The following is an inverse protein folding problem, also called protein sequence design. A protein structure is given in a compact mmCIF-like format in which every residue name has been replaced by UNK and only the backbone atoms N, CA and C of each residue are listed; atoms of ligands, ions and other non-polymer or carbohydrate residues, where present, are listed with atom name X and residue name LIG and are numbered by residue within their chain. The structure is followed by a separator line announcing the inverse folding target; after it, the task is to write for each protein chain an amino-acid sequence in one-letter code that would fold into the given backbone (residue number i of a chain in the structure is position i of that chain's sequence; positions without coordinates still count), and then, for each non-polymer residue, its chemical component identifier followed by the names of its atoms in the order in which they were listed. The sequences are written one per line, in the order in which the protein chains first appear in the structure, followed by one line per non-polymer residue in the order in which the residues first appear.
data_IF_660441176275
#
_entry.id   IF_660441176275
#
_cell.length_a   1.000
_cell.length_b   1.000
_cell.length_c   1.000
_cell.angle_alpha   90.00
_cell.angle_beta   90.00
_cell.angle_gamma   90.00
#
_symmetry.space_group_name_H-M   'P 1'
#
loop_
_entity.id
_entity.type
_entity.pdbx_description
1 polymer ?
#
# COMPACT_ATOMS: atom_id res chain seq x y z
N UNK A 1 -18.00 -15.98 -6.38
CA UNK A 1 -16.28 -15.32 -6.55
C UNK A 1 -15.39 -16.30 -6.77
N UNK A 2 -14.34 -16.26 -7.69
CA UNK A 2 -13.32 -17.09 -7.50
C UNK A 2 -12.19 -17.04 -6.39
N UNK A 3 -11.90 -15.81 -6.23
CA UNK A 3 -10.82 -15.49 -5.24
C UNK A 3 -10.91 -14.50 -4.77
N UNK A 4 -10.44 -14.11 -3.44
CA UNK A 4 -10.75 -13.49 -2.14
C UNK A 4 -9.51 -12.86 -1.88
N UNK A 5 -8.84 -11.94 -1.80
CA UNK A 5 -7.84 -11.26 -1.42
C UNK A 5 -7.79 -10.49 -0.53
N UNK A 6 -7.64 -10.55 0.53
CA UNK A 6 -7.30 -9.52 1.79
C UNK A 6 -5.29 -9.38 2.55
N UNK A 7 -5.52 -8.06 2.09
CA UNK A 7 -3.88 -7.46 2.00
C UNK A 7 -3.97 -6.32 3.07
N UNK A 8 -3.03 -6.90 4.72
CA UNK A 8 -2.55 -6.09 5.01
C UNK A 8 -1.70 -5.65 4.84
N UNK A 9 -0.88 -4.24 4.39
CA UNK A 9 -0.36 -3.69 3.71
C UNK A 9 0.92 -3.47 5.15
N UNK A 10 0.57 -2.98 6.17
CA UNK A 10 1.50 -2.33 6.79
C UNK A 10 1.27 -3.15 7.79
N UNK A 11 1.14 -4.39 8.58
CA UNK A 11 1.13 -5.33 8.90
C UNK A 11 2.34 -6.00 9.11
N UNK A 12 3.85 -4.87 9.64
CA UNK A 12 4.99 -5.90 9.75
C UNK A 12 5.18 -6.17 11.44
N UNK A 13 5.07 -7.21 12.20
CA UNK A 13 5.21 -7.74 13.29
C UNK A 13 7.06 -8.74 13.48
N UNK A 14 7.86 -7.64 14.18
CA UNK A 14 9.23 -8.09 14.33
C UNK A 14 9.25 -9.37 15.22
N UNK A 15 10.14 -10.00 14.65
CA UNK A 15 10.28 -11.24 15.99
C UNK A 15 10.68 -10.59 17.30
N UNK A 16 11.48 -9.32 17.17
CA UNK A 16 12.06 -9.10 18.56
C UNK A 16 10.65 -8.34 19.36
N UNK A 17 9.48 -8.07 18.52
CA UNK A 17 8.23 -6.72 19.35
C UNK A 17 7.40 -7.84 20.61
N UNK A 18 7.26 -7.00 21.74
CA UNK A 18 6.27 -7.58 22.88
C UNK A 18 5.07 -8.09 22.19
N UNK A 19 4.93 -7.48 20.74
CA UNK A 19 3.26 -7.71 20.12
C UNK A 19 3.47 -9.46 19.66
N UNK A 20 4.23 -10.29 19.72
CA UNK A 20 3.81 -11.63 19.81
C UNK A 20 2.82 -12.43 20.56
N UNK A 21 2.27 -12.09 21.72
CA UNK A 21 1.45 -12.38 22.15
C UNK A 21 0.08 -11.43 22.47
N UNK A 22 -1.20 -11.80 22.20
CA UNK A 22 -2.41 -11.12 21.81
C UNK A 22 -2.66 -10.81 23.59
N UNK A 23 -3.22 -9.77 24.10
CA UNK A 23 -3.40 -9.05 25.06
C UNK A 23 -4.53 -9.96 25.24
N UNK A 24 -4.72 -10.05 26.93
CA UNK A 24 -6.06 -10.47 27.37
C UNK A 24 -7.15 -9.59 27.14
N UNK A 25 -7.89 -10.76 26.42
CA UNK A 25 -9.54 -9.66 25.92
C UNK A 25 -9.14 -9.73 24.34
N UNK A 26 -8.33 -9.57 24.14
CA UNK A 26 -7.89 -9.69 22.06
C UNK A 26 -8.18 -10.90 21.39
N UNK A 27 -9.55 -11.13 20.82
CA UNK A 27 -9.27 -12.56 19.59
C UNK A 27 -9.59 -11.81 18.02
N UNK A 28 -8.52 -12.94 17.59
CA UNK A 28 -8.75 -12.93 16.45
C UNK A 28 -9.14 -14.34 15.33
N UNK A 29 -10.33 -14.40 15.68
CA UNK A 29 -10.72 -15.73 15.48
C UNK A 29 -11.04 -16.42 13.63
N UNK A 30 -10.64 -15.39 12.47
CA UNK A 30 -10.42 -15.06 11.50
C UNK A 30 -8.99 -15.30 10.71
N UNK A 31 -8.19 -15.01 11.55
CA UNK A 31 -6.51 -15.05 11.50
C UNK A 31 -5.99 -15.92 12.13
N UNK A 32 -6.57 -16.58 12.89
CA UNK A 32 -6.41 -17.78 13.74
C UNK A 32 -6.78 -19.12 12.76
N UNK A 33 -8.15 -19.06 12.95
CA UNK A 33 -8.45 -20.13 11.77
C UNK A 33 -7.86 -20.58 10.19
N UNK A 34 -7.55 -19.09 9.37
CA UNK A 34 -6.88 -18.69 8.57
C UNK A 34 -5.25 -19.84 9.07
N UNK A 35 -4.68 -19.36 9.90
CA UNK A 35 -3.05 -19.56 10.10
C UNK A 35 -2.97 -21.78 10.48
N UNK A 36 -4.42 -21.95 11.49
CA UNK A 36 -4.59 -23.14 11.74
C UNK A 36 -4.85 -23.48 10.34
N UNK A 37 -5.58 -23.37 9.65
CA UNK A 37 -6.04 -24.27 8.47
C UNK A 37 -5.33 -24.51 7.10
N UNK A 38 -5.04 -22.84 6.74
CA UNK A 38 -4.01 -22.51 5.56
C UNK A 38 -2.76 -23.31 5.12
N UNK A 39 -2.89 -22.67 4.01
CA UNK A 39 -1.24 -23.10 3.73
C UNK A 39 -0.41 -21.37 3.98
N UNK A 40 0.92 -21.54 4.78
CA UNK A 40 1.48 -20.61 4.50
C UNK A 40 2.24 -20.59 3.65
N UNK A 41 2.75 -19.96 2.89
CA UNK A 41 4.03 -19.68 1.92
C UNK A 41 4.94 -18.17 2.43
N UNK A 42 6.02 -17.80 2.02
CA UNK A 42 6.91 -16.55 2.32
C UNK A 42 6.13 -15.71 0.67
N UNK A 43 5.77 -14.11 0.56
CA UNK A 43 6.28 -13.44 -0.59
C UNK A 43 7.24 -13.10 -0.95
N UNK A 44 7.89 -13.65 -1.80
CA UNK A 44 9.24 -13.07 -2.41
C UNK A 44 8.91 -11.87 -3.01
N UNK A 45 9.63 -11.12 -2.04
CA UNK A 45 9.63 -9.54 -3.04
C UNK A 45 8.43 -8.43 -2.22
N UNK A 46 7.60 -9.19 -0.94
CA UNK A 46 6.42 -8.67 -0.59
C UNK A 46 5.11 -8.57 -1.15
N UNK A 47 4.32 -8.17 -0.35
CA UNK A 47 2.85 -8.10 -1.20
C UNK A 47 2.74 -7.62 -2.41
N UNK A 48 3.39 -6.20 -3.03
CA UNK A 48 3.76 -5.70 -4.11
C UNK A 48 3.96 -6.81 -4.86
N UNK A 49 5.19 -7.19 -5.48
CA UNK A 49 5.76 -8.07 -6.23
C UNK A 49 4.82 -9.56 -6.17
N UNK A 50 3.73 -9.94 -5.24
CA UNK A 50 2.85 -10.73 -5.16
C UNK A 50 1.38 -10.42 -6.03
N UNK A 51 0.94 -8.88 -5.57
CA UNK A 51 0.05 -8.56 -6.31
C UNK A 51 0.28 -8.28 -7.79
N UNK A 52 1.49 -7.61 -8.05
CA UNK A 52 1.99 -7.48 -9.53
C UNK A 52 1.76 -8.93 -10.42
N UNK A 53 2.78 -9.93 -10.12
CA UNK A 53 2.14 -11.63 -10.38
C UNK A 53 0.98 -11.89 -10.32
N UNK A 54 0.12 -11.64 -9.37
CA UNK A 54 -1.14 -12.10 -9.48
C UNK A 54 -2.42 -11.20 -10.34
N UNK A 55 -1.72 -10.34 -10.31
CA UNK A 55 -2.97 -9.55 -11.58
C UNK A 55 -2.07 -9.32 -13.10
N UNK A 56 -0.89 -9.52 -13.03
CA UNK A 56 -0.26 -9.34 -14.37
C UNK A 56 0.74 -10.59 -14.92
N UNK A 57 0.63 -11.71 -14.15
CA UNK A 57 1.82 -12.78 -14.38
C UNK A 57 3.64 -12.31 -14.47
N UNK A 58 3.74 -10.75 -14.14
CA UNK A 58 5.12 -10.37 -13.87
C UNK A 58 5.52 -9.39 -12.87
N UNK A 59 6.40 -9.21 -12.72
CA UNK A 59 7.00 -8.24 -11.42
C UNK A 59 6.46 -6.67 -11.67
N UNK A 60 5.43 -5.95 -10.89
CA UNK A 60 5.14 -4.40 -11.87
C UNK A 60 6.01 -3.35 -11.55
N UNK A 61 7.40 -3.83 -11.07
CA UNK A 61 8.56 -2.76 -10.77
C UNK A 61 8.29 -1.70 -9.90
N UNK A 62 9.38 -0.96 -9.91
CA UNK A 62 9.26 -0.35 -8.60
C UNK A 62 8.34 0.61 -7.94
N UNK A 63 7.72 1.05 -6.78
CA UNK A 63 6.64 1.03 -6.14
C UNK A 63 6.13 2.69 -6.64
N UNK A 64 7.09 3.22 -6.53
CA UNK A 64 7.05 4.86 -7.62
C UNK A 64 6.51 4.98 -8.92
N UNK A 65 7.47 4.15 -9.26
CA UNK A 65 7.16 3.53 -10.91
C UNK A 65 5.33 3.42 -11.19
N UNK A 66 4.80 2.43 -10.72
CA UNK A 66 3.34 2.17 -10.43
C UNK A 66 2.62 3.10 -9.92
N UNK A 67 3.04 3.71 -8.75
CA UNK A 67 2.70 4.55 -8.04
C UNK A 67 2.19 5.95 -9.28
N UNK A 68 2.99 6.04 -9.82
CA UNK A 68 2.75 7.04 -10.77
C UNK A 68 1.74 7.03 -11.77
N UNK A 69 1.98 6.06 -11.96
CA UNK A 69 0.32 5.55 -13.38
C UNK A 69 -0.72 6.06 -13.17
N UNK A 70 -1.23 6.18 -11.59
CA UNK A 70 -2.33 6.50 -11.08
C UNK A 70 -2.68 8.14 -11.39
N UNK A 71 -1.92 8.84 -11.38
CA UNK A 71 -1.64 9.98 -11.98
C UNK A 71 -1.64 10.80 -13.23
N UNK A 72 -1.03 10.07 -13.93
CA UNK A 72 -1.28 10.23 -15.26
C UNK A 72 -2.18 9.99 -16.28
N UNK A 73 -3.38 9.44 -15.84
CA UNK A 73 -4.38 8.84 -15.98
C UNK A 73 -5.24 10.62 -15.33
N UNK A 74 -4.91 11.30 -15.21
CA UNK A 74 -5.66 12.61 -14.82
C UNK A 74 -4.91 13.68 -15.01
N UNK A 75 -4.18 13.62 -15.40
CA UNK A 75 -2.97 14.50 -16.12
C UNK A 75 -3.19 14.17 -18.20
N UNK A 76 -3.74 14.98 -19.05
CA UNK A 76 -3.71 14.93 -20.06
C UNK A 76 -2.00 15.20 -20.40
N UNK A 77 -1.84 14.79 -21.73
CA UNK A 77 -0.50 14.53 -21.88
C UNK A 77 -0.14 15.90 -21.89
N UNK A 78 1.42 15.64 -21.01
CA UNK A 78 2.30 16.72 -21.10
C UNK A 78 3.30 16.90 -22.75
N UNK A 79 2.45 17.90 -23.64
CA UNK A 79 2.89 18.54 -24.75
C UNK A 79 4.44 19.25 -23.93
N UNK A 80 5.40 18.23 -23.68
CA UNK A 80 6.78 19.10 -23.31
C UNK A 80 8.42 18.54 -23.18
N UNK A 81 8.05 17.11 -22.96
CA UNK A 81 9.23 16.40 -23.11
C UNK A 81 10.17 16.51 -24.06
N UNK A 82 11.02 17.01 -24.71
CA UNK A 82 12.16 16.96 -25.39
C UNK A 82 12.51 15.60 -26.11
N UNK A 83 12.21 14.92 -27.08
CA UNK A 83 12.22 13.37 -27.45
C UNK A 83 13.59 13.46 -26.97
N UNK A 84 14.24 12.41 -26.34
CA UNK A 84 15.47 12.09 -26.01
C UNK A 84 15.92 12.45 -24.66
N UNK A 85 15.27 13.14 -23.73
CA UNK A 85 15.31 13.30 -22.71
C UNK A 85 15.11 12.14 -21.70
N UNK A 86 15.77 11.93 -20.46
CA UNK A 86 16.40 10.40 -19.73
C UNK A 86 14.79 10.88 -19.19
N UNK A 87 13.81 9.64 -18.78
CA UNK A 87 12.81 9.55 -18.06
C UNK A 87 13.09 10.42 -16.29
N UNK A 88 12.19 11.13 -15.74
CA UNK A 88 12.66 11.29 -14.64
C UNK A 88 12.54 10.33 -13.50
N UNK A 89 13.40 10.15 -12.26
CA UNK A 89 13.07 9.70 -11.23
C UNK A 89 12.69 10.16 -10.12
N UNK A 90 11.27 8.58 -10.14
CA UNK A 90 10.44 9.45 -8.98
C UNK A 90 10.45 8.17 -7.52
N UNK A 91 10.30 8.87 -6.73
CA UNK A 91 10.19 8.13 -5.40
C UNK A 91 8.95 8.60 -4.69
N UNK A 92 8.56 7.22 -4.03
CA UNK A 92 7.68 7.49 -2.99
C UNK A 92 8.22 8.38 -1.74
N UNK A 93 7.20 8.95 -1.04
CA UNK A 93 7.43 9.93 -0.66
C UNK A 93 6.44 10.06 0.49
N UNK A 94 6.54 9.14 1.65
CA UNK A 94 5.30 9.45 2.87
C UNK A 94 5.80 10.05 3.96
N UNK A 95 4.23 10.91 4.65
CA UNK A 95 4.71 12.05 5.29
C UNK A 95 5.20 10.89 6.48
N UNK A 96 6.18 11.38 7.15
CA UNK A 96 6.25 10.41 8.71
C UNK A 96 6.35 12.07 9.89
N UNK A 97 6.02 11.73 11.14
CA UNK A 97 6.72 12.37 12.35
C UNK A 97 7.66 10.99 12.97
N UNK A 98 8.87 11.90 12.89
CA UNK A 98 10.17 11.13 13.59
C UNK A 98 10.28 11.18 15.13
N UNK A 99 9.96 10.48 15.87
CA UNK A 99 9.94 10.63 17.12
C UNK A 99 11.59 10.61 17.81
N UNK A 100 12.01 11.66 18.33
CA UNK A 100 13.48 11.82 19.16
C UNK A 100 13.37 10.58 20.49
N UNK A 101 14.51 9.88 20.07
CA UNK A 101 14.80 8.96 21.39
C UNK A 101 15.90 9.51 22.36
N UNK A 102 16.32 8.93 23.10
CA UNK A 102 17.65 9.86 23.67
C UNK A 102 19.05 9.58 22.85
N UNK A 103 18.93 8.42 22.41
CA UNK A 103 20.55 8.05 20.95
C UNK A 103 19.79 7.86 20.22
N UNK A 104 18.93 7.98 19.34
CA UNK A 104 18.56 7.39 18.15
C UNK A 104 16.92 7.97 17.69
N UNK A 105 16.68 7.78 16.62
CA UNK A 105 15.10 8.60 15.86
C UNK A 105 14.96 7.44 15.82
N UNK A 106 13.26 7.26 16.39
CA UNK A 106 11.99 6.08 15.93
C UNK A 106 11.22 6.43 15.36
N UNK A 107 10.65 5.76 14.40
CA UNK A 107 9.35 5.61 13.79
C UNK A 107 8.43 4.37 14.42
N UNK A 108 7.36 4.51 14.45
CA UNK A 108 6.27 3.68 15.63
C UNK A 108 5.07 4.26 14.49
N UNK A 109 4.20 3.09 14.82
CA UNK A 109 2.93 2.89 13.83
C UNK A 109 2.11 4.07 13.43
N UNK A 110 1.84 4.93 14.68
CA UNK A 110 0.99 6.18 14.44
C UNK A 110 2.11 7.31 13.87
N UNK A 111 3.28 7.14 13.61
CA UNK A 111 4.26 8.23 12.71
C UNK A 111 4.16 8.12 11.72
N UNK A 112 3.37 7.29 10.86
CA UNK A 112 3.52 7.14 9.41
C UNK A 112 1.93 7.64 9.29
N UNK A 113 1.85 9.43 8.92
CA UNK A 113 0.74 9.72 8.93
C UNK A 113 0.20 9.87 7.31
N UNK A 114 -0.87 9.87 7.75
CA UNK A 114 -2.16 10.50 6.35
C UNK A 114 -2.60 11.66 6.98
N UNK A 115 -2.44 12.30 5.48
CA UNK A 115 -2.71 13.85 5.09
C UNK A 115 -4.09 13.72 4.68
N UNK A 116 -5.06 14.63 5.18
CA UNK A 116 -6.27 15.46 4.38
C UNK A 116 -5.53 15.82 2.84
N UNK A 117 -6.79 15.95 1.86
CA UNK A 117 -6.31 16.91 0.73
C UNK A 117 -6.25 18.18 0.59
N UNK A 118 -6.69 19.29 2.15
CA UNK A 118 -6.32 20.12 2.07
C UNK A 118 -4.36 20.03 2.30
N UNK A 119 -4.23 19.58 3.38
CA UNK A 119 -2.85 19.76 3.84
C UNK A 119 -1.84 19.24 2.54
N UNK A 120 -2.63 18.06 1.93
CA UNK A 120 -1.50 17.26 0.69
C UNK A 120 -1.71 18.36 -0.42
N UNK A 121 -2.17 19.13 -0.95
CA UNK A 121 -2.46 20.57 -1.92
C UNK A 121 -1.82 21.74 -1.56
N UNK A 122 -1.51 21.83 -0.16
CA UNK A 122 -0.43 22.90 0.26
C UNK A 122 0.91 22.82 0.29
N UNK A 123 1.31 21.83 0.84
CA UNK A 123 2.13 21.17 0.55
C UNK A 123 2.88 20.89 -0.67
N UNK A 124 1.95 20.14 -1.19
CA UNK A 124 2.66 20.26 -2.73
C UNK A 124 2.86 21.38 -3.92
N UNK A 125 1.87 22.78 -3.08
CA UNK A 125 1.77 23.91 -4.14
C UNK A 125 3.01 24.82 -3.01
N UNK A 126 3.48 24.74 -2.10
CA UNK A 126 4.69 25.00 -1.28
C UNK A 126 6.36 24.87 -2.09
N UNK A 127 6.16 23.25 -1.79
CA UNK A 127 7.04 22.52 -2.53
C UNK A 127 7.73 22.99 -3.75
N UNK A 128 6.63 23.47 -4.46
CA UNK A 128 6.73 23.69 -6.06
C UNK A 128 7.55 25.09 -6.38
N UNK A 129 7.15 26.38 -5.15
CA UNK A 129 7.35 27.21 -4.78
C UNK A 129 8.63 27.36 -4.31
N UNK A 130 9.28 26.69 -3.31
CA UNK A 130 10.45 26.65 -2.35
C UNK A 130 11.40 25.46 -2.96
N UNK A 131 11.08 24.57 -3.88
CA UNK A 131 12.00 23.98 -4.38
C UNK A 131 12.14 24.07 -6.03
N UNK A 132 11.60 25.02 -6.63
CA UNK A 132 11.22 25.03 -8.14
C UNK A 132 12.70 25.08 -8.80
N UNK A 133 13.78 25.81 -8.27
CA UNK A 133 15.60 25.92 -8.88
C UNK A 133 15.99 24.60 -8.72
N UNK A 134 15.40 23.75 -8.31
CA UNK A 134 16.45 22.36 -7.94
C UNK A 134 16.12 21.77 -8.61
N UNK A 135 14.82 21.52 -9.85
CA UNK A 135 14.56 20.27 -10.64
C UNK A 135 13.42 19.71 -10.07
N UNK A 136 13.03 19.30 -8.29
CA UNK A 136 12.27 18.76 -7.77
C UNK A 136 10.64 19.05 -7.96
N UNK A 137 10.14 18.19 -8.21
CA UNK A 137 8.54 18.37 -8.28
C UNK A 137 8.17 17.42 -6.97
N UNK A 138 7.10 17.76 -6.44
CA UNK A 138 6.21 16.97 -5.22
C UNK A 138 4.94 16.85 -6.06
N UNK A 139 4.42 15.70 -6.37
CA UNK A 139 2.74 15.46 -6.43
C UNK A 139 2.15 14.44 -5.62
N UNK A 140 1.15 15.05 -5.08
CA UNK A 140 -0.05 14.24 -4.30
C UNK A 140 -0.31 13.02 -5.01
N UNK A 141 -0.51 11.99 -4.37
CA UNK A 141 -1.46 10.66 -4.81
C UNK A 141 -2.43 10.47 -4.69
N UNK A 142 -3.05 11.36 -3.66
CA UNK A 142 -4.41 11.20 -3.02
C UNK A 142 -4.52 10.47 -1.91
N UNK A 143 -3.62 9.45 -1.91
CA UNK A 143 -3.48 8.11 -0.89
C UNK A 143 -2.78 8.56 0.42
N UNK A 144 -3.19 9.93 0.73
CA UNK A 144 -2.15 10.45 1.72
C UNK A 144 -0.53 10.57 1.44
N UNK A 145 0.41 9.60 0.85
CA UNK A 145 1.23 9.74 -0.06
C UNK A 145 1.84 10.48 -1.42
N UNK A 146 2.87 10.97 -1.31
CA UNK A 146 3.33 11.89 -2.24
C UNK A 146 4.34 10.92 -3.51
N UNK A 147 4.84 11.73 -4.60
CA UNK A 147 6.16 11.08 -5.40
C UNK A 147 6.63 12.55 -5.14
N UNK A 148 7.63 12.12 -4.66
CA UNK A 148 9.12 12.81 -5.54
C UNK A 148 9.95 13.22 -7.28
N UNK A 149 9.45 13.58 -8.00
CA UNK A 149 10.24 13.64 -8.88
C UNK A 149 11.37 14.50 -9.26
N UNK A 150 12.72 13.83 -10.09
CA UNK A 150 13.17 14.64 -10.23
C UNK A 150 14.56 14.53 -10.97
N UNK A 151 15.44 14.73 -12.04
CA UNK A 151 16.09 14.67 -12.94
C UNK A 151 17.70 13.48 -12.51
N UNK A 152 17.87 13.69 -11.34
CA UNK A 152 19.39 13.16 -10.82
C UNK A 152 19.26 12.50 -9.80
N UNK A 153 17.96 11.51 -9.50
CA UNK A 153 17.70 11.66 -7.93
C UNK A 153 18.85 9.49 -8.19
N UNK A 154 18.98 9.16 -7.13
CA UNK A 154 19.63 7.49 -7.25
C UNK A 154 18.96 6.59 -7.39
N UNK A 155 18.85 5.75 -8.41
CA UNK A 155 18.50 4.39 -7.40
C UNK A 155 19.00 3.70 -6.40
N UNK A 156 18.51 3.65 -5.06
CA UNK A 156 19.44 3.09 -4.43
C UNK A 156 18.12 1.86 -3.55
N UNK A 157 18.02 1.03 -3.16
CA UNK A 157 16.74 0.01 -2.29
C UNK A 157 17.11 0.85 -0.90
N UNK A 158 15.91 1.61 -0.59
CA UNK A 158 15.20 1.62 0.64
C UNK A 158 14.08 1.18 1.21
N UNK A 159 14.25 0.98 2.67
CA UNK A 159 12.87 0.04 3.16
C UNK A 159 11.53 1.41 3.03
N UNK A 160 10.96 0.30 2.93
CA UNK A 160 9.53 1.50 3.28
C UNK A 160 9.07 1.81 4.10
N UNK A 161 8.23 2.25 5.17
CA UNK A 161 8.38 3.34 6.65
C UNK A 161 7.95 2.17 7.24
N UNK A 162 6.68 1.18 6.85
CA UNK A 162 6.23 0.39 7.34
C UNK A 162 7.20 -1.19 7.97
N UNK A 163 8.00 -1.30 7.26
CA UNK A 163 9.22 -2.07 7.33
C UNK A 163 10.16 -1.68 8.39
N UNK A 164 10.19 -0.38 8.56
CA UNK A 164 11.36 0.72 9.20
C UNK A 164 11.10 0.99 10.53
N UNK A 165 9.70 0.34 11.09
CA UNK A 165 8.90 0.76 12.54
C UNK A 165 9.54 -0.42 13.51
N UNK A 166 10.65 0.67 14.58
CA UNK A 166 11.00 0.08 15.67
C UNK A 166 12.25 0.00 15.14
N UNK A 167 13.23 -0.41 14.23
CA UNK A 167 14.00 0.27 14.07
C UNK A 167 14.68 1.43 14.09
N UNK A 168 16.14 1.64 14.30
CA UNK A 168 16.85 2.83 14.40
C UNK A 168 16.81 3.58 12.74
N UNK A 169 16.39 4.81 13.10
CA UNK A 169 16.61 5.33 11.44
C UNK A 169 18.13 5.05 10.82
N UNK A 170 18.84 5.73 11.52
CA UNK A 170 20.32 5.12 10.90
C UNK A 170 20.64 3.41 10.38
N UNK A 171 19.72 2.64 10.89
CA UNK A 171 19.90 1.09 10.58
C UNK A 171 19.01 1.04 9.49
N UNK A 172 17.81 1.67 9.57
CA UNK A 172 16.83 1.80 8.19
C UNK A 172 17.06 1.94 6.80
N UNK A 173 18.13 3.42 7.52
CA UNK A 173 18.84 4.14 6.17
C UNK A 173 19.75 4.33 5.67
N UNK A 174 20.53 2.50 6.12
CA UNK A 174 21.73 2.06 5.68
C UNK A 174 22.55 2.73 4.53
N UNK A 175 23.84 3.74 5.03
CA UNK A 175 24.09 4.80 4.00
C UNK A 175 25.08 3.81 3.27
N UNK A 176 24.67 4.04 1.89
CA UNK A 176 25.37 3.41 0.82
C UNK A 176 25.81 4.85 0.10
N UNK A 177 27.20 5.35 -0.38
CA UNK A 177 27.19 7.06 -0.59
C UNK A 177 26.94 6.74 -1.91
N UNK A 178 26.15 6.35 -2.83
CA UNK A 178 25.24 6.38 -3.26
C UNK A 178 23.73 7.34 -2.85
N UNK A 179 23.42 7.56 -1.62
CA UNK A 179 22.31 7.96 -0.78
C UNK A 179 22.81 9.35 -0.65
N UNK A 180 23.56 9.88 -0.63
CA UNK A 180 23.52 11.30 -0.49
C UNK A 180 23.21 12.12 -1.07
N UNK A 181 22.53 12.28 -2.08
CA UNK A 181 21.78 13.40 -2.70
C UNK A 181 20.30 13.39 -2.52
N UNK A 182 19.74 12.11 -1.51
CA UNK A 182 18.86 11.92 -0.92
C UNK A 182 18.70 12.03 0.41
N UNK A 183 20.26 11.59 1.31
CA UNK A 183 20.25 12.41 2.67
C UNK A 183 20.20 14.08 2.28
N UNK A 184 20.80 14.69 1.56
CA UNK A 184 20.41 16.17 1.59
C UNK A 184 18.72 16.57 1.10
N UNK A 185 18.46 16.06 0.10
CA UNK A 185 17.15 16.50 -0.36
C UNK A 185 16.43 16.16 1.24
N UNK A 186 16.36 15.04 1.91
CA UNK A 186 15.90 14.51 2.98
C UNK A 186 15.98 15.48 3.86
N UNK A 187 17.13 16.27 4.12
CA UNK A 187 17.55 17.39 5.33
C UNK A 187 17.14 18.62 4.81
N UNK A 188 16.74 18.90 3.24
CA UNK A 188 16.26 20.10 2.95
C UNK A 188 14.52 20.53 3.17
N UNK A 189 14.42 18.97 2.66
CA UNK A 189 12.64 18.67 3.34
C UNK A 189 12.47 18.90 4.80
N UNK A 190 13.04 18.33 5.55
CA UNK A 190 13.08 18.45 7.09
C UNK A 190 12.73 20.21 7.53
N UNK A 191 13.67 20.90 6.77
CA UNK A 191 14.04 21.88 7.32
C UNK A 191 12.86 22.71 6.68
N UNK A 192 12.59 22.27 6.02
CA UNK A 192 10.98 23.25 5.31
C UNK A 192 10.16 23.05 5.69
N UNK A 193 10.11 21.77 6.61
CA UNK A 193 8.73 21.46 7.14
C UNK A 193 8.49 22.06 8.17
N UNK A 194 9.28 22.21 8.90
CA UNK A 194 9.97 22.98 10.51
C UNK A 194 8.99 23.96 10.50
N UNK A 195 8.92 24.74 9.91
CA UNK A 195 8.22 26.18 10.08
C UNK A 195 7.03 26.35 9.18
N UNK A 196 6.58 25.14 8.84
CA UNK A 196 5.32 25.31 7.74
C UNK A 196 4.09 25.35 8.10
N UNK A 197 3.70 26.28 7.26
CA UNK A 197 2.14 26.33 7.86
C UNK A 197 1.31 25.54 7.79
N UNK A 198 1.50 24.02 7.70
CA UNK A 198 0.51 23.19 7.55
C UNK A 198 0.54 22.43 8.89
N UNK A 199 1.87 22.69 9.78
CA UNK A 199 2.19 22.03 10.50
C UNK A 199 1.49 22.64 12.03
N UNK A 200 1.68 23.90 11.96
CA UNK A 200 0.74 24.68 12.91
C UNK A 200 -0.68 24.43 12.75
N UNK A 201 -1.31 24.48 11.42
CA UNK A 201 -2.71 24.23 11.40
C UNK A 201 -2.75 23.16 11.98
N UNK A 202 -2.31 21.74 11.78
CA UNK A 202 -2.13 20.49 12.27
C UNK A 202 -2.35 20.18 14.13
N UNK A 203 -1.37 20.92 14.41
CA UNK A 203 -0.94 21.06 16.17
C UNK A 203 -2.22 21.90 16.36
N UNK A 204 -3.05 22.73 15.70
CA UNK A 204 -4.12 23.34 16.07
C UNK A 204 -5.13 22.22 16.77
N UNK A 205 -5.23 21.37 14.98
CA UNK A 205 -6.13 20.33 15.57
C UNK A 205 -5.82 19.17 16.36
N UNK A 206 -4.60 19.39 17.01
CA UNK A 206 -4.31 17.76 17.76
C UNK A 206 -3.82 16.78 17.21
N UNK A 207 -3.25 17.20 15.94
CA UNK A 207 -2.72 16.00 14.74
C UNK A 207 -0.97 16.50 15.57
N UNK A 208 -0.21 14.92 15.09
CA UNK A 208 1.12 15.09 15.14
C UNK A 208 1.44 16.24 13.62
N UNK A 209 2.62 16.70 14.16
CA UNK A 209 3.19 17.40 13.01
C UNK A 209 3.96 16.52 12.04
N UNK A 210 4.24 16.79 10.62
CA UNK A 210 5.12 16.38 9.82
C UNK A 210 6.28 16.72 9.96
N UNK A 211 7.09 15.90 10.47
CA UNK A 211 8.29 16.20 10.41
C UNK A 211 9.66 15.57 9.50
N UNK A 212 8.98 14.50 8.26
CA UNK A 212 10.10 14.48 7.22
C UNK A 212 9.18 13.80 6.31
N UNK A 213 9.58 13.52 5.03
CA UNK A 213 8.82 12.92 4.17
C UNK A 213 10.05 11.71 3.65
N UNK A 214 9.61 10.01 3.93
CA UNK A 214 10.38 9.15 4.10
C UNK A 214 10.33 8.93 2.61
N UNK A 215 11.46 8.84 1.89
CA UNK A 215 11.66 8.60 0.96
C UNK A 215 12.07 7.14 0.54
N UNK A 216 11.52 6.27 -0.39
CA UNK A 216 11.38 5.26 -0.72
C UNK A 216 10.97 4.51 -2.32
N UNK A 217 11.17 3.46 -2.22
CA UNK A 217 10.82 2.57 -3.39
C UNK A 217 10.84 3.36 -5.07
N UNK A 218 11.97 3.58 -4.68
CA UNK A 218 12.46 4.90 -6.32
C UNK A 218 12.55 3.71 -7.36
N UNK A 219 12.09 4.82 -8.32
CA UNK A 219 12.19 3.86 -10.09
C UNK A 219 12.30 5.04 -11.11
N UNK A 220 12.46 4.85 -12.10
CA UNK A 220 12.07 6.03 -13.55
C UNK A 220 10.80 5.54 -13.67
N UNK A 221 10.17 6.71 -13.76
CA UNK A 221 8.54 7.27 -14.61
C UNK A 221 8.46 6.27 -16.23
N UNK A 222 7.92 5.62 -16.04
CA UNK A 222 7.34 5.35 -17.38
C UNK A 222 6.45 6.05 -18.37
N UNK A 223 6.33 6.97 -19.29
CA UNK A 223 5.18 7.41 -20.12
C UNK A 223 4.65 6.04 -20.55
N UNK A 224 3.29 6.12 -20.45
CA UNK A 224 2.37 4.52 -20.77
C UNK A 224 2.45 5.24 -22.24
N UNK A 225 3.27 4.08 -22.69
CA UNK A 225 3.80 4.20 -24.24
C UNK A 225 2.23 3.80 -25.17
N UNK A 226 1.59 3.87 -25.75
CA UNK A 226 0.76 4.09 -26.54
C UNK A 226 0.48 2.31 -26.82
N UNK A 227 1.34 1.82 -26.77
CA UNK A 227 1.65 0.27 -27.17
C UNK A 227 1.03 -0.82 -26.06
N UNK A 228 0.53 -0.37 -25.02
CA UNK A 228 0.47 -1.23 -23.58
C UNK A 228 -0.83 -1.10 -23.92
N UNK A 229 -2.32 -0.48 -24.51
CA UNK A 229 -3.62 -0.95 -24.59
C UNK A 229 -3.41 -2.45 -25.39
N UNK A 230 -4.22 -3.23 -24.45
CA UNK A 230 -4.03 -4.92 -24.78
C UNK A 230 -4.90 -4.64 -26.12
N UNK A 231 -4.29 -5.56 -27.45
CA UNK A 231 -4.92 -5.41 -29.14
C UNK A 231 -6.10 -5.99 -29.10
N UNK A 232 -6.76 -4.63 -29.39
CA UNK A 232 -8.58 -5.33 -29.68
C UNK A 232 -8.43 -6.68 -30.60
N UNK A 233 -8.65 -7.68 -30.02
CA UNK A 233 -8.62 -8.83 -31.04
C UNK A 233 -9.88 -8.43 -32.29
N UNK A 234 -9.69 -8.00 -33.19
CA UNK A 234 -10.87 -7.61 -34.09
C UNK A 234 -12.14 -9.06 -33.82
N UNK A 235 -12.90 -8.44 -33.50
CA UNK A 235 -14.41 -9.28 -33.87
C UNK A 235 -14.68 -9.69 -34.91
N UNK A 236 -14.69 -11.50 -34.96
CA UNK A 236 -15.32 -11.49 -36.17
C UNK A 236 -16.57 -10.87 -36.14
N UNK A 237 -17.01 -10.07 -37.67
CA UNK A 237 -18.25 -9.68 -37.71
C UNK A 237 -19.20 -11.24 -38.11
N UNK A 238 -19.67 -11.59 -36.88
CA UNK A 238 -20.56 -12.82 -37.49
C UNK A 238 -22.16 -12.54 -36.19
N UNK A 239 -23.20 -12.14 -36.83
CA UNK A 239 -24.56 -12.22 -36.57
C UNK A 239 -24.79 -13.54 -35.62
N UNK A 240 -24.45 -13.18 -33.97
CA UNK A 240 -25.63 -14.28 -33.64
C UNK A 240 -25.88 -14.11 -31.99
N UNK A 241 -27.09 -14.03 -31.76
CA UNK A 241 -27.99 -13.42 -30.64
C UNK A 241 -27.34 -14.03 -29.12
N UNK A 242 -25.27 -14.29 -29.03
CA UNK A 242 -25.27 -14.56 -27.82
C UNK A 242 -25.11 -13.34 -26.65
N UNK A 243 -26.13 -13.52 -25.22
CA UNK A 243 -25.68 -12.32 -24.75
C UNK A 243 -24.18 -12.35 -24.33
N UNK A 244 -23.58 -11.35 -24.66
CA UNK A 244 -22.14 -11.63 -24.23
C UNK A 244 -22.36 -11.16 -22.89
N UNK A 245 -21.50 -12.49 -22.28
CA UNK A 245 -21.22 -12.24 -21.46
C UNK A 245 -19.95 -11.24 -20.66
N UNK A 246 -19.98 -10.24 -20.48
CA UNK A 246 -18.92 -9.32 -19.41
C UNK A 246 -17.80 -9.64 -19.14
N UNK A 247 -16.65 -9.65 -19.71
CA UNK A 247 -15.60 -10.21 -19.30
C UNK A 247 -15.25 -9.92 -18.05
N UNK A 248 -15.22 -11.18 -17.15
CA UNK A 248 -15.58 -11.31 -15.22
C UNK A 248 -13.81 -10.28 -15.36
N UNK A 249 -14.06 -9.36 -14.37
CA UNK A 249 -13.08 -8.38 -14.29
C UNK A 249 -12.74 -8.60 -12.79
N UNK A 250 -11.39 -8.49 -11.98
CA UNK A 250 -10.98 -8.11 -11.37
C UNK A 250 -10.84 -6.82 -10.72
N UNK A 251 -11.51 -7.05 -9.50
CA UNK A 251 -11.86 -5.45 -8.91
C UNK A 251 -10.85 -5.28 -7.23
N UNK A 252 -10.90 -4.34 -7.37
CA UNK A 252 -9.81 -3.51 -6.36
C UNK A 252 -10.68 -2.75 -5.50
N UNK A 253 -9.96 -2.87 -3.64
CA UNK A 253 -10.83 -1.78 -3.01
C UNK A 253 -9.07 -1.46 -2.14
N UNK A 254 -9.44 -0.32 -1.88
CA UNK A 254 -8.44 0.51 -1.06
C UNK A 254 -7.78 1.89 -1.66
N UNK A 255 -6.74 2.46 -0.52
CA UNK A 255 -6.45 3.88 -0.91
C UNK A 255 -4.95 3.77 -1.10
N UNK A 256 -4.11 2.84 -1.32
CA UNK A 256 -3.11 2.08 -1.21
C UNK A 256 -2.37 2.80 -2.76
N UNK A 257 -1.58 3.45 -2.95
CA UNK A 257 -1.20 4.56 -4.81
C UNK A 257 -0.39 3.48 -5.42
N UNK A 258 0.05 2.29 -4.82
CA UNK A 258 0.57 0.90 -5.56
C UNK A 258 -0.78 0.26 -6.39
N UNK A 259 -1.24 0.12 -5.51
CA UNK A 259 -2.79 -0.41 -6.29
C UNK A 259 -3.49 -0.17 -6.87
N UNK A 260 -3.67 1.64 -6.51
CA UNK A 260 -4.42 2.25 -7.57
C UNK A 260 -3.73 2.18 -8.70
N UNK A 261 -2.26 2.57 -8.90
CA UNK A 261 -1.28 2.57 -10.68
C UNK A 261 -1.48 1.43 -10.92
N UNK A 262 -1.34 0.30 -10.09
CA UNK A 262 -1.67 -1.14 -10.57
C UNK A 262 -3.05 -1.47 -12.16
N UNK A 263 -4.24 -0.89 -11.44
CA UNK A 263 -5.89 -0.76 -11.81
C UNK A 263 -5.64 0.31 -13.10
N UNK A 264 -4.86 1.67 -12.73
CA UNK A 264 -4.51 2.30 -13.43
C UNK A 264 -4.02 2.12 -14.65
N UNK A 265 -2.98 1.75 -14.66
CA UNK A 265 -2.20 0.57 -15.64
C UNK A 265 -3.16 0.18 -16.68
N UNK A 266 -4.30 -0.75 -16.13
CA UNK A 266 -5.35 -1.63 -17.15
C UNK A 266 -6.49 -0.94 -17.45
N UNK A 267 -6.51 0.50 -17.16
CA UNK A 267 -7.68 1.54 -17.32
C UNK A 267 -8.73 1.24 -16.71
N UNK A 268 -8.65 1.01 -15.13
CA UNK A 268 -9.28 0.49 -14.12
C UNK A 268 -9.62 1.04 -13.27
N UNK A 269 -10.35 0.96 -12.16
CA UNK A 269 -10.46 1.97 -11.31
C UNK A 269 -10.76 1.26 -9.64
N UNK A 270 -10.25 1.74 -8.78
CA UNK A 270 -9.80 0.99 -7.02
C UNK A 270 -11.29 1.74 -6.85
N UNK A 271 -11.69 1.29 -6.21
CA UNK A 271 -13.15 1.26 -5.01
C UNK A 271 -12.51 2.06 -3.31
N UNK A 272 -13.59 2.29 -2.99
CA UNK A 272 -13.42 2.57 -1.55
C UNK A 272 -13.35 1.37 -0.92
N UNK A 273 -12.64 1.66 0.33
CA UNK A 273 -13.07 0.22 1.09
C UNK A 273 -13.90 0.03 1.56
N UNK A 274 -14.96 -1.10 1.57
CA UNK A 274 -15.96 -1.14 2.22
C UNK A 274 -16.18 -0.99 3.31
N UNK A 275 -17.31 -1.05 4.08
CA UNK A 275 -17.44 -0.71 5.33
C UNK A 275 -17.56 -2.41 6.32
N UNK A 276 -18.15 -3.35 5.21
CA UNK A 276 -18.08 -4.71 5.68
C UNK A 276 -17.78 -5.55 4.23
N UNK A 277 -17.43 -6.72 4.66
CA UNK A 277 -16.99 -7.37 3.98
C UNK A 277 -18.33 -7.61 2.84
N UNK A 278 -19.38 -8.16 3.38
CA UNK A 278 -21.10 -8.02 2.83
C UNK A 278 -20.41 -7.88 1.43
N UNK A 279 -20.51 -5.76 1.26
CA UNK A 279 -20.48 -5.48 -0.10
C UNK A 279 -19.37 -5.66 -1.13
N UNK A 280 -18.68 -6.46 -1.23
CA UNK A 280 -17.75 -7.01 -2.19
C UNK A 280 -18.41 -8.33 -2.76
N UNK A 281 -19.34 -8.73 -1.89
CA UNK A 281 -19.95 -10.00 -3.10
C UNK A 281 -21.25 -9.13 -3.32
N UNK A 282 -21.52 -8.40 -3.60
CA UNK A 282 -22.47 -7.22 -4.22
C UNK A 282 -22.08 -7.07 -5.98
N UNK A 283 -20.93 -6.73 -6.31
CA UNK A 283 -20.23 -7.18 -7.41
C UNK A 283 -20.24 -8.51 -8.34
N UNK A 284 -21.48 -8.91 -9.23
CA UNK A 284 -21.67 -10.63 -9.56
C UNK A 284 -20.75 -11.14 -10.53
N UNK A 285 -20.41 -9.75 -11.08
CA UNK A 285 -19.20 -9.97 -12.07
C UNK A 285 -17.87 -9.97 -11.81
N UNK A 286 -17.41 -9.58 -10.78
CA UNK A 286 -15.93 -9.86 -10.27
C UNK A 286 -15.55 -11.35 -9.85
N UNK A 287 -14.76 -11.93 -10.93
CA UNK A 287 -14.33 -13.06 -11.12
C UNK A 287 -12.82 -12.90 -9.34
N UNK A 288 -12.64 -12.46 -9.20
CA UNK A 288 -11.93 -12.17 -7.87
C UNK A 288 -11.74 -10.54 -7.46
N UNK A 289 -11.44 -10.79 -6.38
CA UNK A 289 -11.63 -9.05 -5.87
C UNK A 289 -10.18 -8.85 -4.52
N UNK A 290 -9.10 -7.95 -4.30
CA UNK A 290 -8.32 -7.78 -3.61
C UNK A 290 -9.14 -6.39 -2.73
N UNK A 291 -8.78 -6.88 -1.35
CA UNK A 291 -9.13 -5.87 -0.51
C UNK A 291 -7.45 -5.09 0.12
N UNK A 292 -7.05 -3.68 -0.08
CA UNK A 292 -6.29 -3.25 0.74
C UNK A 292 -6.57 -2.80 1.75
N UNK A 293 -6.05 -3.30 3.04
CA UNK A 293 -6.61 -2.57 4.57
C UNK A 293 -5.09 -1.92 5.27
N UNK A 294 -5.57 -0.90 5.76
CA UNK A 294 -4.36 -0.13 6.20
C UNK A 294 -4.38 -0.17 7.73
N UNK A 295 -3.72 -0.44 8.96
CA UNK A 295 -3.88 -0.51 10.30
C UNK A 295 -3.73 0.83 10.64
N UNK A 296 -2.47 1.94 10.38
CA UNK A 296 -2.28 2.92 10.23
C UNK A 296 -3.56 4.04 10.49
N UNK A 297 -4.44 4.36 9.46
CA UNK A 297 -5.53 5.04 9.64
C UNK A 297 -6.23 4.70 10.68
N UNK A 298 -6.76 3.15 10.75
CA UNK A 298 -7.73 3.11 12.37
C UNK A 298 -6.87 3.39 13.44
N UNK A 299 -5.74 3.07 13.45
CA UNK A 299 -4.92 4.12 14.93
C UNK A 299 -5.33 5.60 14.71
N UNK A 300 -5.21 6.14 13.40
CA UNK A 300 -5.29 7.65 13.57
C UNK A 300 -6.99 8.00 13.95
N UNK A 301 -7.97 7.32 13.52
CA UNK A 301 -9.08 7.53 13.62
C UNK A 301 -9.66 7.63 15.01
N UNK A 302 -8.90 6.51 16.03
CA UNK A 302 -9.07 6.06 17.20
C UNK A 302 -8.02 6.13 17.94
N UNK A 303 -7.53 7.51 18.24
CA UNK A 303 -5.99 7.38 18.95
C UNK A 303 -5.84 6.95 20.54
N UNK A 304 -7.50 6.24 20.87
CA UNK A 304 -7.01 5.17 22.24
C UNK A 304 -6.93 3.53 21.77
N UNK A 305 -7.15 3.61 20.56
CA UNK A 305 -7.04 1.92 20.32
C UNK A 305 -5.73 1.61 20.03
N UNK A 306 -5.56 0.34 20.55
CA UNK A 306 -3.71 -0.42 20.53
C UNK A 306 -3.99 -0.85 19.23
N UNK A 307 -2.39 -1.19 18.68
CA UNK A 307 -2.64 -2.01 17.53
C UNK A 307 -3.45 -3.27 17.23
N UNK A 308 -3.30 -3.89 18.15
CA UNK A 308 -4.42 -5.23 18.41
C UNK A 308 -5.57 -5.12 18.34
N UNK A 309 -6.50 -4.08 18.92
CA UNK A 309 -7.02 -3.50 18.78
C UNK A 309 -7.73 -3.21 17.08
N UNK A 310 -7.06 -2.09 16.57
CA UNK A 310 -7.15 -2.21 15.25
C UNK A 310 -7.32 -3.03 14.21
N UNK A 311 -6.29 -4.36 14.89
CA UNK A 311 -6.26 -5.45 13.86
C UNK A 311 -7.72 -6.40 14.07
N UNK A 312 -8.08 -6.34 15.52
CA UNK A 312 -8.86 -7.02 16.12
C UNK A 312 -10.30 -6.33 15.07
N UNK A 313 -10.17 -5.27 14.97
CA UNK A 313 -11.55 -5.01 14.27
C UNK A 313 -11.31 -5.08 12.55
N UNK A 314 -10.26 -5.21 11.79
CA UNK A 314 -9.94 -5.71 10.54
C UNK A 314 -10.22 -7.38 10.63
N UNK A 315 -9.89 -7.61 11.98
CA UNK A 315 -9.82 -9.46 11.58
C UNK A 315 -11.71 -9.51 11.83
N UNK A 316 -12.48 -9.06 12.45
CA UNK A 316 -14.10 -8.79 12.58
C UNK A 316 -14.62 -8.22 11.39
N UNK A 317 -14.25 -7.48 10.38
CA UNK A 317 -15.03 -6.69 9.35
C UNK A 317 -14.53 -7.62 8.02
N UNK A 318 -13.69 -8.29 8.32
CA UNK A 318 -12.88 -8.66 6.98
C UNK A 318 -12.36 -10.05 7.07
N UNK A 319 -11.50 -10.37 8.22
CA UNK A 319 -10.91 -11.46 7.48
C UNK A 319 -12.18 -12.76 8.11
N UNK A 320 -12.71 -13.12 9.58
CA UNK A 320 -13.33 -13.85 9.66
C UNK A 320 -14.79 -14.05 9.40
N UNK A 321 -15.63 -13.09 8.15
CA UNK A 321 -16.53 -12.89 7.36
C UNK A 321 -16.07 -13.61 6.05
N UNK A 322 -15.02 -13.28 5.81
CA UNK A 322 -13.89 -13.61 4.96
C UNK A 322 -13.90 -15.31 4.63
N UNK A 323 -13.69 -15.90 6.40
CA UNK A 323 -13.66 -17.20 6.45
C UNK A 323 -15.22 -18.01 6.23
N UNK A 324 -16.15 -17.00 6.92
CA UNK A 324 -17.56 -17.74 6.85
C UNK A 324 -18.31 -17.97 5.16
N UNK A 325 -17.97 -16.27 4.48
CA UNK A 325 -18.25 -16.82 2.83
C UNK A 325 -17.68 -17.77 1.90
N UNK A 326 -16.15 -18.09 2.51
CA UNK A 326 -15.42 -19.24 2.21
C UNK A 326 -16.27 -20.94 2.19
N UNK A 327 -16.40 -20.68 3.73
CA UNK A 327 -17.21 -22.06 4.10
C UNK A 327 -18.66 -22.28 3.47
N UNK A 328 -19.02 -20.96 3.46
CA UNK A 328 -20.51 -21.15 2.85
C UNK A 328 -20.20 -21.35 0.87
N UNK A 329 -18.98 -21.25 0.59
CA UNK A 329 -18.93 -21.43 -0.65
C UNK A 329 -19.21 -20.48 -1.95
N UNK A 330 -19.00 -19.15 -1.24
CA UNK A 330 -19.18 -17.62 -1.80
C UNK A 330 -17.98 -17.03 -2.92
N UNK A 331 -16.96 -17.78 -1.95
CA UNK A 331 -15.74 -17.85 -2.36
C UNK A 331 -15.08 -19.47 -2.96
N UNK A 332 -14.01 -19.63 -3.53
CA UNK A 332 -13.30 -20.89 -3.96
C UNK A 332 -11.87 -20.81 -3.16
N UNK A 333 -11.49 -19.45 -3.27
CA UNK A 333 -9.95 -19.26 -2.46
C UNK A 333 -10.30 -18.52 -1.72
N UNK A 334 -9.14 -18.06 -0.49
CA UNK A 334 -9.28 -16.98 0.23
C UNK A 334 -7.02 -16.80 0.21
N UNK A 335 -7.35 -15.48 0.45
CA UNK A 335 -5.89 -15.41 0.33
C UNK A 335 -5.71 -14.53 1.55
N UNK A 336 -4.54 -14.46 2.36
CA UNK A 336 -4.33 -13.64 3.23
C UNK A 336 -2.95 -12.55 2.83
N UNK A 337 -2.76 -11.72 2.66
CA UNK A 337 -1.43 -11.15 2.58
C UNK A 337 -1.01 -10.53 3.91
N UNK A 338 -0.16 -10.67 4.57
CA UNK A 338 0.60 -9.84 6.07
C UNK A 338 1.96 -9.88 6.11
N UNK A 339 2.85 -9.08 6.13
CA UNK A 339 4.08 -8.70 5.63
C UNK A 339 4.67 -9.27 4.83
N UNK A 340 5.36 -10.33 4.80
CA UNK A 340 5.91 -10.92 3.37
C UNK A 340 5.68 -12.60 3.66
N UNK A 341 4.44 -12.87 4.21
CA UNK A 341 3.64 -13.84 4.28
C UNK A 341 1.95 -14.15 3.43
N UNK A 342 2.29 -15.65 2.66
CA UNK A 342 0.79 -15.53 2.58
C UNK A 342 -0.05 -16.16 2.92
N UNK A 343 -0.95 -16.71 3.78
CA UNK A 343 -1.56 -17.42 4.38
C UNK A 343 -3.00 -17.70 3.07
N UNK A 344 -2.97 -19.16 2.67
CA UNK A 344 -3.76 -19.47 1.74
C UNK A 344 -4.77 -20.51 2.05
N UNK A 345 -6.34 -20.24 2.08
CA UNK A 345 -7.37 -21.25 2.48
C UNK A 345 -8.26 -21.63 1.45
N UNK A 346 -8.64 -22.87 2.02
CA UNK A 346 -10.00 -23.74 0.70
C UNK A 346 -10.91 -23.73 1.60
N UNK A 347 -12.25 -24.18 1.06
CA UNK A 347 -13.33 -24.80 2.46
C UNK A 347 -12.82 -26.10 2.45
N UNK A 348 -12.48 -27.13 1.51
CA UNK A 348 -11.88 -28.37 2.09
C UNK A 348 -10.72 -28.52 3.26
N UNK A 349 -10.29 -27.28 3.65
CA UNK A 349 -8.64 -27.15 4.43
C UNK A 349 -9.23 -27.35 5.84
N UNK A 350 -10.47 -27.09 6.28
CA UNK A 350 -11.01 -26.73 7.54
C UNK A 350 -11.26 -28.36 7.99
N UNK A 351 -11.51 -29.55 6.65
CA UNK A 351 -11.37 -31.19 7.40
C UNK A 351 -9.56 -31.55 7.98
N UNK A 352 -8.93 -30.62 7.80
CA UNK A 352 -7.25 -30.83 8.62
C UNK A 352 -7.78 -30.57 10.36
N UNK A 353 -8.36 -31.07 11.05
CA UNK A 353 -8.78 -30.67 12.43
C UNK A 353 -7.73 -31.73 13.27
N UNK A 354 -6.91 -31.81 12.87
CA UNK A 354 -5.18 -32.67 13.66
C UNK A 354 -4.42 -31.40 13.75
N UNK A 355 -5.10 -30.08 12.82
CA UNK A 355 -3.76 -28.89 13.26
C UNK A 355 -4.37 -28.18 14.53
N UNK A 356 -2.82 -27.66 15.15
CA UNK A 356 -2.96 -26.86 16.82
C UNK A 356 -3.26 -25.87 16.11
N UNK A 357 -4.02 -24.70 16.54
CA UNK A 357 -4.17 -23.24 16.66
C UNK A 357 -2.60 -22.58 16.99
N UNK A 358 -1.88 -21.67 15.81
CA UNK A 358 -0.64 -21.61 16.20
C UNK A 358 -0.86 -19.97 17.48
N UNK A 359 0.12 -20.11 18.46
CA UNK A 359 -0.29 -18.75 19.70
C UNK A 359 0.12 -17.81 18.80
N UNK A 360 -0.81 -17.01 19.14
CA UNK A 360 -0.81 -15.21 19.40
C UNK A 360 -0.56 -14.75 17.72
N UNK A 361 -0.25 -14.49 16.86
CA UNK A 361 0.73 -14.20 15.98
C UNK A 361 1.68 -14.75 14.87
N UNK A 362 1.91 -15.92 15.91
CA UNK A 362 3.28 -16.56 15.35
C UNK A 362 2.71 -17.45 13.82
N UNK A 363 1.51 -17.54 13.26
CA UNK A 363 1.10 -17.74 12.22
C UNK A 363 1.48 -16.67 11.17
N UNK A 364 1.85 -15.23 11.24
CA UNK A 364 2.07 -14.70 10.35
C UNK A 364 3.38 -14.00 10.12
N UNK A 365 4.43 -14.80 10.81
CA UNK A 365 6.08 -14.11 11.16
C UNK A 365 6.19 -15.29 10.16
#
# INVERSE_FOLDING_TARGET
MHELVILVSDLYVSQETPERDLPVGVALPGLQHAARFGVRSKSAGGWRSWLARWLTGNDAGAPATVAALATTSSAGPNAGQAAGAQPPIAWMATPVHLVAGLTSVHLDRRSILRLDASDQSALAADFQRVFHDSGFELRSLGSGDFLVLGPHLPLTERLEPARAMGASIADAQRADVADRALRRLGAEIEMWLHDHAVNDARSRRGELPITGLWLWGGGPTVEPSAQSAPAHRDAPTGHSGAIATAPLSDIAFGHDAYLQGLWAARGEKVFPLPQQLAEVFGYPQARRAVLAIEIGPLLHSNPMWTFFEALAQIDRCFIAPAIDALNRGQCERLVILANDHQLTARARDRLKFWRRTPPGLSGLQ
#
